data_IF_695863473017
#
_entry.id   IF_695863473017
#
_cell.length_a   1.000
_cell.length_b   1.000
_cell.length_c   1.000
_cell.angle_alpha   90.00
_cell.angle_beta   90.00
_cell.angle_gamma   90.00
#
_symmetry.space_group_name_H-M   'P 1'
#
loop_
_entity.id
_entity.type
_entity.pdbx_description
1 polymer ?
#
# COMPACT_ATOMS: atom_id res chain seq x y z
N UNK A 1 17.64 2.84 -3.46
CA UNK A 1 16.19 2.23 -2.86
C UNK A 1 16.12 2.61 -1.13
N UNK A 2 15.19 3.19 -0.78
CA UNK A 2 15.25 3.48 0.49
C UNK A 2 14.51 2.55 1.03
N UNK A 3 14.95 2.02 2.35
CA UNK A 3 14.24 0.99 3.10
C UNK A 3 13.83 1.40 4.34
N UNK A 4 13.16 1.30 5.43
CA UNK A 4 12.56 1.38 6.84
C UNK A 4 12.07 0.52 7.81
N UNK A 5 12.27 -0.06 8.79
CA UNK A 5 11.71 -0.79 9.29
C UNK A 5 10.53 -0.28 10.19
N UNK A 6 9.14 -1.03 10.23
CA UNK A 6 8.28 -0.52 10.59
C UNK A 6 7.52 -1.50 11.47
N UNK A 7 6.30 -1.26 12.19
CA UNK A 7 4.85 -2.52 12.78
C UNK A 7 3.77 -2.53 12.29
N UNK A 8 3.37 -3.59 12.62
CA UNK A 8 1.73 -3.58 12.03
C UNK A 8 1.34 -3.55 13.74
N UNK A 9 0.30 -3.12 13.44
CA UNK A 9 -0.12 -2.78 15.15
C UNK A 9 -1.65 -2.55 14.89
N UNK A 10 -2.37 -3.80 15.95
CA UNK A 10 -4.35 -4.24 16.08
C UNK A 10 -4.34 -2.63 16.92
N UNK A 11 -5.47 -2.25 16.40
CA UNK A 11 -6.82 -1.52 16.96
C UNK A 11 -7.87 -1.73 16.61
N UNK A 12 -9.03 -1.39 17.77
CA UNK A 12 -10.22 -1.47 18.07
C UNK A 12 -10.96 -0.19 16.98
N UNK A 13 -11.68 0.00 16.38
CA UNK A 13 -12.60 1.27 16.18
C UNK A 13 -14.13 1.01 16.67
N UNK A 14 -14.24 2.21 16.71
CA UNK A 14 -15.81 2.55 16.95
C UNK A 14 -17.01 1.70 16.07
N UNK A 15 -16.48 1.46 15.41
CA UNK A 15 -17.46 0.13 14.69
C UNK A 15 -17.75 -1.24 15.36
N UNK A 16 -16.72 -1.65 16.02
CA UNK A 16 -16.71 -3.23 16.43
C UNK A 16 -15.60 -3.50 15.75
N UNK A 17 -14.98 -3.19 14.63
CA UNK A 17 -14.49 -3.65 13.59
C UNK A 17 -12.79 -4.01 13.82
N UNK A 18 -12.05 -4.63 14.13
CA UNK A 18 -10.75 -4.36 14.38
C UNK A 18 -10.07 -4.09 12.99
N UNK A 19 -9.28 -3.26 13.24
CA UNK A 19 -7.81 -2.86 12.00
C UNK A 19 -6.53 -2.87 12.81
N UNK A 20 -5.86 -3.62 11.54
CA UNK A 20 -4.02 -3.50 11.43
C UNK A 20 -4.10 -1.89 10.94
N UNK A 21 -3.01 -1.47 11.88
CA UNK A 21 -2.59 0.14 11.10
C UNK A 21 -1.06 -0.12 10.96
N UNK A 22 -0.42 0.33 9.38
CA UNK A 22 0.87 -0.32 9.19
C UNK A 22 1.66 1.42 9.26
N UNK A 23 2.66 1.37 9.87
CA UNK A 23 3.29 2.88 9.90
C UNK A 23 4.24 3.32 8.76
N UNK A 24 4.02 3.86 7.99
CA UNK A 24 4.52 4.05 7.12
C UNK A 24 5.93 5.48 7.48
N UNK A 25 6.90 4.79 7.86
CA UNK A 25 7.94 6.03 8.38
C UNK A 25 7.94 7.26 7.06
N UNK A 26 8.03 8.07 7.68
CA UNK A 26 8.22 9.92 6.74
C UNK A 26 9.10 10.16 6.17
N UNK A 27 10.35 9.21 6.80
CA UNK A 27 11.38 8.73 5.26
C UNK A 27 11.51 8.36 4.05
N UNK A 28 10.15 7.67 4.15
CA UNK A 28 9.63 7.01 2.52
C UNK A 28 8.70 7.54 2.18
N UNK A 29 7.20 8.28 3.10
CA UNK A 29 6.23 8.84 3.31
C UNK A 29 6.77 10.10 2.22
N UNK A 30 7.79 10.51 2.72
CA UNK A 30 8.11 12.16 2.01
C UNK A 30 9.29 11.51 0.67
N UNK A 31 9.56 10.44 0.33
CA UNK A 31 10.37 10.37 -0.92
C UNK A 31 9.08 11.06 -2.23
N UNK A 32 9.83 11.44 -3.01
CA UNK A 32 8.93 11.53 -4.26
C UNK A 32 8.58 10.40 -5.04
N UNK A 33 9.30 9.47 -5.20
CA UNK A 33 8.78 8.20 -5.59
C UNK A 33 7.83 7.27 -4.81
N UNK A 34 7.13 8.19 -3.60
CA UNK A 34 6.40 7.21 -2.77
C UNK A 34 5.05 7.47 -3.50
N UNK A 35 4.41 6.22 -4.17
CA UNK A 35 3.17 6.40 -5.39
C UNK A 35 1.89 6.72 -4.19
N UNK A 36 1.97 6.73 -3.07
CA UNK A 36 0.44 6.66 -2.15
C UNK A 36 -0.09 8.17 -2.13
N UNK A 37 -1.05 8.26 -1.46
CA UNK A 37 -1.89 9.43 -1.44
C UNK A 37 -2.84 9.59 -0.47
N UNK A 38 -3.25 10.15 0.10
CA UNK A 38 -4.55 10.16 1.16
C UNK A 38 -5.69 10.15 0.49
N UNK A 39 -7.09 9.34 0.69
CA UNK A 39 -8.23 9.21 -0.53
C UNK A 39 -7.90 7.88 -1.64
N UNK A 40 -6.57 7.54 -1.38
CA UNK A 40 -6.37 6.46 -2.99
C UNK A 40 -6.98 5.15 -2.82
N UNK A 41 -7.74 4.72 -3.43
CA UNK A 41 -8.06 3.32 -3.43
C UNK A 41 -7.52 2.54 -3.59
N UNK A 42 -7.26 1.57 -2.39
CA UNK A 42 -6.02 0.38 -2.33
C UNK A 42 -6.20 -1.26 -2.57
N UNK A 43 -5.60 -1.95 -3.51
CA UNK A 43 -6.07 -3.30 -3.40
C UNK A 43 -4.73 -3.99 -2.05
N UNK A 44 -5.44 -4.45 -0.76
CA UNK A 44 -4.39 -5.29 -0.58
C UNK A 44 -4.42 -6.32 -0.57
N UNK A 45 -3.38 -7.85 -0.53
CA UNK A 45 -3.73 -8.84 -0.82
C UNK A 45 -2.06 -9.41 -0.18
N UNK A 46 -2.24 -10.86 0.32
CA UNK A 46 -1.15 -11.42 0.82
C UNK A 46 -0.64 -12.59 -0.12
N UNK A 47 0.66 -12.47 0.19
CA UNK A 47 1.39 -13.93 -0.60
C UNK A 47 1.49 -14.95 0.41
N UNK A 48 0.69 -15.34 1.23
CA UNK A 48 1.10 -16.70 2.20
C UNK A 48 2.64 -17.28 2.01
N UNK A 49 2.83 -17.43 0.85
CA UNK A 49 4.00 -18.55 0.71
C UNK A 49 5.09 -17.96 1.07
N UNK A 50 4.95 -16.24 0.71
CA UNK A 50 6.43 -15.22 0.86
C UNK A 50 6.33 -15.06 2.07
N UNK A 51 5.28 -14.52 3.22
CA UNK A 51 4.71 -14.18 3.84
C UNK A 51 4.62 -12.40 3.34
N UNK A 52 4.53 -12.05 2.20
CA UNK A 52 4.75 -10.83 1.45
C UNK A 52 2.94 -10.21 1.41
N UNK A 53 2.80 -9.00 2.13
CA UNK A 53 1.64 -8.36 1.51
C UNK A 53 1.55 -7.57 0.52
N UNK A 54 1.36 -7.11 -0.25
CA UNK A 54 0.98 -6.10 -1.59
C UNK A 54 0.01 -5.10 -1.59
N UNK A 55 0.34 -3.96 -1.35
CA UNK A 55 -0.54 -2.89 -1.36
C UNK A 55 -0.34 -2.56 -3.08
N UNK A 56 -1.65 -2.01 -3.54
CA UNK A 56 -1.59 -1.69 -4.58
C UNK A 56 -3.06 -0.52 -5.20
N UNK A 57 -3.08 0.28 -6.01
CA UNK A 57 -3.83 0.90 -5.94
C UNK A 57 -4.86 0.37 -7.25
N UNK A 58 -6.07 0.82 -6.98
CA UNK A 58 -7.20 0.14 -7.79
C UNK A 58 -7.36 1.11 -8.75
N UNK A 59 -7.60 2.92 -8.98
CA UNK A 59 -7.49 3.24 -10.03
C UNK A 59 -6.25 3.78 -11.24
N UNK A 60 -5.57 3.30 -11.22
CA UNK A 60 -4.18 3.87 -11.90
C UNK A 60 -4.80 3.42 -13.27
N UNK A 61 -5.61 4.08 -13.97
CA UNK A 61 -6.54 4.10 -15.04
C UNK A 61 -5.95 5.17 -15.59
N UNK A 62 -4.48 5.19 -16.10
CA UNK A 62 -3.56 6.44 -16.53
C UNK A 62 -2.16 5.87 -16.87
N UNK A 63 -2.08 4.61 -17.17
CA UNK A 63 -0.48 4.47 -16.97
C UNK A 63 0.09 2.80 -17.72
N UNK A 64 -0.85 2.14 -18.25
CA UNK A 64 -0.65 0.71 -19.11
C UNK A 64 -1.44 1.00 -20.32
N UNK A 65 -1.65 2.10 -21.09
CA UNK A 65 -1.60 1.79 -22.48
C UNK A 65 -0.49 0.53 -22.85
N UNK A 66 -1.08 -0.45 -23.12
CA UNK A 66 -0.69 -1.82 -23.58
C UNK A 66 -0.53 -1.54 -24.45
N UNK A 67 0.82 -1.36 -25.14
CA UNK A 67 1.41 -1.26 -26.73
C UNK A 67 1.48 -2.87 -27.11
N UNK A 68 -0.20 -2.85 -27.71
CA UNK A 68 -0.11 -3.89 -28.44
C UNK A 68 0.44 -3.42 -29.73
N UNK A 69 1.80 -3.80 -29.83
CA UNK A 69 2.37 -3.84 -31.38
C UNK A 69 1.48 -4.63 -32.21
N UNK A 70 0.19 -4.50 -33.16
CA UNK A 70 0.26 -4.62 -34.33
C UNK A 70 0.96 -4.03 -35.31
#
# INVERSE_FOLDING_TARGET
MLRARSHLRKRVHVSGNEYYYIHIPSKLAHDSQFPFSEGDELLISVDVNSSKMVIQKLNSGGGRRRRRRL
#
